data_IF_496859283311
#
_entry.id   IF_496859283311
#
_cell.length_a   1.000
_cell.length_b   1.000
_cell.length_c   1.000
_cell.angle_alpha   90.00
_cell.angle_beta   90.00
_cell.angle_gamma   90.00
#
_symmetry.space_group_name_H-M   'P 1'
#
loop_
_entity.id
_entity.type
_entity.pdbx_description
1 polymer ?
#
# COMPACT_ATOMS: atom_id res chain seq x y z
N UNK A 1 0.95 -8.76 2.33
CA UNK A 1 2.35 -8.47 3.68
C UNK A 1 2.19 -7.10 4.17
N UNK A 2 1.83 -6.54 5.54
CA UNK A 2 2.37 -5.50 5.82
C UNK A 2 3.74 -5.66 6.74
N UNK A 3 4.87 -5.46 5.86
CA UNK A 3 5.86 -5.47 6.97
C UNK A 3 6.54 -3.58 7.76
N UNK A 4 6.16 -3.86 9.01
CA UNK A 4 7.62 -3.14 10.01
C UNK A 4 8.93 -3.29 9.68
N UNK A 5 9.38 -2.23 9.20
CA UNK A 5 11.14 -2.71 8.73
C UNK A 5 12.22 -2.01 9.72
N UNK A 6 11.74 -1.10 10.72
CA UNK A 6 12.18 -0.76 11.70
C UNK A 6 10.99 0.05 12.98
N UNK A 7 11.66 -0.13 14.27
CA UNK A 7 11.43 0.99 15.23
C UNK A 7 12.17 1.72 15.94
N UNK A 8 12.21 2.94 15.62
CA UNK A 8 12.87 4.00 16.53
C UNK A 8 14.10 4.38 15.74
N UNK A 9 14.03 3.87 14.34
CA UNK A 9 15.74 3.47 13.76
C UNK A 9 16.80 2.44 13.91
N UNK A 10 16.18 1.70 14.20
CA UNK A 10 16.68 0.24 14.83
C UNK A 10 15.94 -0.84 13.46
N UNK A 11 17.13 -1.07 12.78
CA UNK A 11 16.51 -2.16 11.61
C UNK A 11 15.58 -2.97 12.41
N UNK A 12 14.45 -3.64 11.59
CA UNK A 12 14.07 -4.97 12.31
C UNK A 12 14.48 -6.21 10.70
N UNK A 13 15.71 -7.09 11.22
CA UNK A 13 16.56 -7.40 10.06
C UNK A 13 15.60 -8.96 9.75
N UNK A 14 15.06 -9.53 10.99
CA UNK A 14 14.44 -10.46 10.42
C UNK A 14 13.40 -11.15 9.84
N UNK A 15 13.17 -11.67 8.42
CA UNK A 15 12.25 -12.38 7.83
C UNK A 15 11.24 -13.18 8.77
N UNK A 16 10.25 -13.04 8.69
CA UNK A 16 8.98 -13.60 9.39
C UNK A 16 8.73 -14.40 7.94
N UNK A 17 9.35 -15.79 7.77
CA UNK A 17 9.25 -16.62 6.93
C UNK A 17 8.26 -18.13 6.83
N UNK A 18 7.23 -18.45 6.56
CA UNK A 18 6.76 -19.97 7.39
C UNK A 18 7.10 -20.70 6.44
N UNK A 19 8.13 -21.50 6.46
CA UNK A 19 8.96 -22.14 5.22
C UNK A 19 7.93 -23.42 4.87
N UNK A 20 6.70 -23.31 5.43
CA UNK A 20 5.91 -24.11 4.35
C UNK A 20 4.73 -24.09 4.03
N UNK A 21 4.60 -22.61 3.77
CA UNK A 21 3.82 -21.72 3.13
C UNK A 21 4.30 -21.60 1.72
N UNK A 22 4.35 -21.89 0.55
CA UNK A 22 4.66 -21.40 -0.84
C UNK A 22 3.82 -20.07 -1.18
N UNK A 23 3.06 -19.57 -0.75
CA UNK A 23 2.66 -18.43 -1.09
C UNK A 23 3.26 -16.99 -0.27
N UNK A 24 4.01 -17.48 0.73
CA UNK A 24 5.32 -16.63 1.18
C UNK A 24 6.57 -16.58 0.94
N UNK A 25 6.67 -17.59 -0.19
CA UNK A 25 8.09 -17.99 -1.28
C UNK A 25 7.68 -18.09 -2.64
N UNK A 26 6.57 -17.06 -3.02
CA UNK A 26 5.97 -16.91 -4.75
C UNK A 26 6.96 -16.96 -5.01
N UNK A 27 7.47 -17.38 -6.39
CA UNK A 27 8.39 -17.69 -7.28
C UNK A 27 8.09 -16.14 -8.55
N UNK A 28 7.69 -15.16 -7.43
CA UNK A 28 7.47 -13.94 -8.19
C UNK A 28 8.24 -13.17 -8.20
N UNK A 29 8.89 -12.25 -9.14
CA UNK A 29 10.23 -11.38 -8.85
C UNK A 29 9.69 -10.33 -8.39
N UNK A 30 9.86 -10.06 -6.51
CA UNK A 30 8.90 -8.87 -6.19
C UNK A 30 10.16 -7.58 -6.89
N UNK A 31 9.97 -6.48 -6.48
CA UNK A 31 10.82 -5.45 -6.67
C UNK A 31 11.87 -5.35 -5.45
N UNK A 32 13.14 -5.60 -5.79
CA UNK A 32 14.35 -5.63 -5.10
C UNK A 32 15.00 -7.42 -4.33
N UNK A 33 14.10 -8.08 -4.93
CA UNK A 33 14.34 -9.12 -4.63
C UNK A 33 14.66 -9.75 -3.36
N UNK A 34 14.65 -11.41 -2.53
CA UNK A 34 14.67 -11.74 -1.49
C UNK A 34 15.27 -11.21 -0.22
N UNK A 35 16.45 -10.35 -0.63
CA UNK A 35 17.15 -9.68 0.42
C UNK A 35 16.85 -8.80 0.84
N UNK A 36 15.93 -7.79 0.08
CA UNK A 36 15.41 -6.41 0.57
C UNK A 36 14.46 -5.94 0.57
N UNK A 37 13.37 -7.26 0.26
CA UNK A 37 11.83 -7.09 0.55
C UNK A 37 11.36 -5.80 1.14
N UNK A 38 10.68 -4.71 0.13
CA UNK A 38 9.57 -3.80 0.65
C UNK A 38 10.39 -2.72 2.26
N UNK A 39 11.58 -2.73 2.07
CA UNK A 39 12.30 -1.33 2.70
C UNK A 39 12.59 -0.68 2.18
N UNK A 40 11.03 1.06 2.39
CA UNK A 40 11.62 1.94 2.10
C UNK A 40 12.79 2.39 2.70
N UNK A 41 12.50 3.80 2.75
CA UNK A 41 14.26 4.55 3.81
C UNK A 41 13.81 4.30 5.34
N UNK A 42 14.45 3.48 5.99
CA UNK A 42 14.07 2.96 7.24
C UNK A 42 14.98 3.76 8.53
N UNK A 43 16.19 4.64 7.87
CA UNK A 43 17.08 5.08 8.67
C UNK A 43 17.02 6.68 8.36
N UNK A 44 15.63 7.54 7.87
CA UNK A 44 15.38 8.88 7.33
C UNK A 44 14.91 9.64 8.42
N UNK A 45 15.24 10.52 8.95
CA UNK A 45 14.37 11.29 9.58
C UNK A 45 13.27 12.05 9.23
N UNK A 46 12.19 11.64 9.45
CA UNK A 46 10.90 12.67 8.64
C UNK A 46 11.06 13.96 9.65
N UNK A 47 10.38 14.61 8.82
CA UNK A 47 10.42 16.03 9.06
C UNK A 47 9.16 17.06 8.86
N UNK A 48 8.49 17.82 9.17
CA UNK A 48 7.57 18.66 8.98
C UNK A 48 8.28 19.17 7.30
N UNK A 49 6.93 19.21 6.53
CA UNK A 49 6.76 19.21 5.34
C UNK A 49 7.95 17.77 4.28
N UNK A 50 8.10 17.11 4.72
CA UNK A 50 8.41 16.15 4.13
C UNK A 50 7.36 15.15 2.75
N UNK A 51 7.42 14.64 1.96
CA UNK A 51 7.05 13.53 1.21
C UNK A 51 7.11 12.31 1.63
N UNK A 52 6.27 11.11 2.07
CA UNK A 52 6.33 10.04 2.36
C UNK A 52 6.03 9.30 0.66
N UNK A 53 6.69 8.63 0.05
CA UNK A 53 5.94 7.69 -0.83
C UNK A 53 5.38 6.13 0.18
N UNK A 54 4.35 5.80 0.04
CA UNK A 54 3.79 4.52 0.38
C UNK A 54 3.87 3.24 -0.93
N UNK A 55 4.23 1.80 -0.52
CA UNK A 55 3.87 1.28 -1.58
C UNK A 55 3.02 0.29 -0.69
N UNK A 56 2.13 -0.42 -1.29
CA UNK A 56 1.25 -1.77 -0.91
C UNK A 56 1.52 -2.77 -1.85
N UNK A 57 2.12 -4.06 -1.51
CA UNK A 57 2.20 -5.49 -2.45
C UNK A 57 1.29 -5.87 -2.37
N UNK A 58 0.48 -7.08 -3.15
CA UNK A 58 -0.29 -7.79 -2.87
C UNK A 58 0.02 -8.90 -4.39
N UNK A 59 -0.38 -9.76 -3.94
CA UNK A 59 -0.34 -11.52 -4.87
C UNK A 59 -2.40 -11.60 -4.59
N UNK A 60 -2.26 -12.18 -5.84
CA UNK A 60 -3.71 -12.98 -5.72
C UNK A 60 -3.48 -14.25 -6.41
N UNK A 61 -3.17 -15.12 -5.60
CA UNK A 61 -3.00 -16.62 -6.45
C UNK A 61 -4.44 -17.20 -6.74
N UNK A 62 -5.65 -17.25 -6.70
CA UNK A 62 -6.37 -17.44 -7.10
C UNK A 62 -7.32 -17.30 -7.86
N UNK A 63 -7.36 -17.88 -9.42
CA UNK A 63 -8.83 -17.05 -10.41
C UNK A 63 -9.87 -16.42 -9.95
N UNK A 64 -9.97 -14.94 -10.64
CA UNK A 64 -10.78 -14.38 -10.14
C UNK A 64 -11.30 -13.36 -9.06
N UNK A 65 -10.26 -13.88 -7.78
CA UNK A 65 -10.03 -13.07 -6.17
C UNK A 65 -10.31 -12.08 -6.66
N UNK A 66 -10.48 -10.86 -5.89
CA UNK A 66 -10.63 -9.58 -5.52
C UNK A 66 -10.29 -9.31 -4.28
N UNK A 67 -9.51 -8.39 -3.96
CA UNK A 67 -9.08 -7.82 -3.11
C UNK A 67 -9.25 -6.38 -2.87
N UNK A 68 -10.30 -5.48 -1.88
CA UNK A 68 -10.05 -4.27 -1.78
C UNK A 68 -9.28 -4.03 -0.40
N UNK A 69 -8.20 -2.97 -0.86
CA UNK A 69 -6.76 -2.22 0.09
C UNK A 69 -7.50 -1.27 0.48
N UNK A 70 -7.61 -0.87 2.03
CA UNK A 70 -8.40 -0.12 2.92
C UNK A 70 -7.30 0.65 3.93
N UNK A 71 -6.36 1.69 3.38
CA UNK A 71 -5.05 1.94 4.13
C UNK A 71 -5.47 3.27 4.61
N UNK A 72 -6.32 3.64 6.31
CA UNK A 72 -6.41 4.74 6.70
C UNK A 72 -4.96 5.67 7.10
N UNK A 73 -5.09 7.10 6.75
CA UNK A 73 -3.68 7.68 7.19
C UNK A 73 -3.76 7.82 8.49
N UNK A 74 -2.59 7.34 8.99
CA UNK A 74 -2.03 7.98 10.50
C UNK A 74 -1.95 9.31 10.79
N UNK A 75 -2.06 10.00 12.24
CA UNK A 75 -2.18 11.16 12.32
C UNK A 75 -0.88 11.69 12.18
N UNK A 76 -1.08 13.35 11.97
CA UNK A 76 -0.06 13.81 11.03
C UNK A 76 0.46 13.45 9.80
N UNK A 77 -0.64 13.09 8.74
CA UNK A 77 -0.18 13.18 7.47
C UNK A 77 -1.46 13.12 6.47
N UNK A 78 -0.97 14.00 5.85
CA UNK A 78 -2.01 14.46 4.88
C UNK A 78 -1.55 14.27 3.52
N UNK A 79 -2.61 13.49 2.67
CA UNK A 79 -2.66 12.89 1.41
C UNK A 79 -2.28 13.61 0.07
N UNK A 80 -1.09 13.14 -0.79
CA UNK A 80 -1.35 14.15 -1.49
C UNK A 80 -2.00 14.03 -2.96
N UNK A 81 -2.61 15.09 -3.36
CA UNK A 81 -3.68 15.02 -4.32
C UNK A 81 -2.94 14.54 -5.52
N UNK A 82 -3.58 13.39 -6.16
CA UNK A 82 -2.78 12.81 -7.86
C UNK A 82 -2.14 12.01 -7.31
N UNK A 83 -1.72 11.60 -6.39
CA UNK A 83 -0.83 10.44 -6.21
C UNK A 83 -0.90 9.07 -6.14
N UNK A 84 -2.31 8.60 -6.61
CA UNK A 84 -2.26 7.57 -6.27
C UNK A 84 -2.40 6.40 -7.59
N UNK A 85 -1.86 5.43 -7.79
CA UNK A 85 -1.40 4.41 -9.21
C UNK A 85 -1.49 3.20 -8.59
N UNK A 86 -1.92 2.13 -9.49
CA UNK A 86 -1.65 0.31 -9.36
C UNK A 86 -1.12 0.30 -10.56
N UNK A 87 0.16 -0.65 -10.08
CA UNK A 87 1.04 -1.40 -10.88
C UNK A 87 0.67 -3.27 -10.75
N UNK A 88 0.69 -3.23 -12.15
CA UNK A 88 0.21 -4.63 -12.31
C UNK A 88 1.69 -5.18 -12.42
N UNK A 89 1.73 -6.87 -11.76
CA UNK A 89 2.68 -7.47 -12.28
C UNK A 89 3.56 -7.22 -13.77
N UNK A 90 4.61 -6.84 -14.26
CA UNK A 90 5.20 -6.59 -15.44
C UNK A 90 4.88 -5.38 -16.31
N UNK A 91 4.07 -4.96 -15.35
CA UNK A 91 3.47 -3.91 -16.29
C UNK A 91 4.07 -2.32 -15.97
N UNK A 92 3.55 -1.34 -16.76
CA UNK A 92 3.81 0.25 -15.85
C UNK A 92 2.31 0.53 -14.95
N UNK A 93 2.78 1.27 -14.34
CA UNK A 93 2.53 2.35 -13.02
C UNK A 93 1.04 3.29 -13.92
N UNK A 94 -0.52 2.89 -13.59
CA UNK A 94 -1.33 3.39 -13.98
C UNK A 94 -1.58 4.42 -13.28
N UNK A 95 -2.13 5.84 -13.46
CA UNK A 95 -2.46 6.77 -12.17
C UNK A 95 -4.10 6.29 -12.16
N UNK A 96 -4.51 6.45 -10.77
CA UNK A 96 -6.00 6.22 -10.35
C UNK A 96 -6.93 7.95 -9.94
N UNK A 97 -7.73 8.25 -10.13
CA UNK A 97 -8.24 9.11 -9.98
C UNK A 97 -8.60 8.65 -8.22
N UNK A 98 -8.59 10.14 -7.64
CA UNK A 98 -8.98 10.47 -6.35
C UNK A 98 -10.45 10.53 -5.93
N UNK A 99 -10.95 10.95 -7.16
CA UNK A 99 -12.00 10.38 -6.89
C UNK A 99 -13.03 8.93 -6.67
N UNK A 100 -14.34 9.11 -6.23
CA UNK A 100 -15.35 8.37 -6.41
C UNK A 100 -16.18 8.22 -7.76
N UNK A 101 -15.11 7.70 -8.87
CA UNK A 101 -15.83 7.93 -10.40
C UNK A 101 -16.21 6.46 -11.26
N UNK A 102 -15.71 5.25 -10.16
CA UNK A 102 -16.03 4.20 -10.99
C UNK A 102 -14.53 3.23 -11.58
N UNK A 103 -13.14 4.05 -11.57
CA UNK A 103 -12.02 3.34 -11.41
C UNK A 103 -11.70 2.80 -10.12
N UNK A 104 -10.53 1.82 -10.32
CA UNK A 104 -9.80 1.34 -8.97
C UNK A 104 -10.20 1.84 -7.82
N UNK A 105 -9.38 2.94 -8.08
CA UNK A 105 -9.03 3.43 -7.08
C UNK A 105 -10.08 4.92 -6.40
N UNK A 106 -9.78 5.70 -4.79
CA UNK A 106 -10.30 6.48 -4.34
C UNK A 106 -9.28 6.89 -3.24
N UNK A 107 -9.51 8.37 -3.03
CA UNK A 107 -9.25 9.02 -1.70
C UNK A 107 -10.38 9.53 -0.96
N UNK A 108 -10.67 9.05 0.24
CA UNK A 108 -11.73 9.03 1.07
C UNK A 108 -11.65 10.41 2.23
N UNK A 109 -11.63 11.37 1.81
CA UNK A 109 -11.55 12.68 2.79
C UNK A 109 -11.88 12.37 4.19
N UNK A 110 -10.67 13.35 5.28
CA UNK A 110 -11.22 12.87 6.38
C UNK A 110 -12.60 13.08 7.27
N UNK A 111 -13.03 12.31 7.74
CA UNK A 111 -14.64 12.35 8.77
C UNK A 111 -15.23 11.93 7.66
N UNK A 112 -15.24 11.59 6.50
CA UNK A 112 -16.30 11.03 5.52
C UNK A 112 -16.72 9.49 5.49
N UNK A 113 -17.81 8.91 4.85
CA UNK A 113 -18.21 7.77 5.17
C UNK A 113 -17.32 6.93 4.16
N UNK A 114 -16.72 5.74 5.29
CA UNK A 114 -16.07 4.77 4.65
C UNK A 114 -16.61 3.73 3.85
N UNK A 115 -16.46 2.88 2.69
CA UNK A 115 -16.25 1.96 2.25
C UNK A 115 -17.23 0.92 2.70
N UNK A 116 -18.33 0.17 2.88
CA UNK A 116 -18.54 -0.63 3.50
C UNK A 116 -17.52 -2.31 3.55
N UNK A 117 -16.67 -2.10 2.00
CA UNK A 117 -15.60 -3.30 1.78
C UNK A 117 -14.78 -3.14 3.01
N UNK A 118 -14.41 -1.98 3.60
CA UNK A 118 -13.03 -1.55 4.62
C UNK A 118 -13.65 -1.84 5.99
N UNK A 119 -15.09 -2.75 6.23
CA UNK A 119 -14.92 -3.41 7.58
C UNK A 119 -14.80 -2.41 8.94
N UNK A 120 -15.83 -1.45 8.65
CA UNK A 120 -15.66 -0.45 10.28
C UNK A 120 -14.55 0.19 10.21
N UNK A 121 -13.77 -0.06 9.47
CA UNK A 121 -12.45 1.50 9.82
C UNK A 121 -12.81 2.69 10.22
N UNK A 122 -12.43 3.26 11.08
CA UNK A 122 -13.04 5.01 10.86
C UNK A 122 -11.81 5.35 10.36
N UNK A 123 -12.42 6.90 9.81
CA UNK A 123 -11.60 7.63 9.21
C UNK A 123 -11.22 9.27 9.48
N UNK A 124 -10.61 9.03 10.23
CA UNK A 124 -10.16 10.38 11.30
C UNK A 124 -8.99 11.14 9.88
N UNK A 125 -8.74 11.03 9.08
CA UNK A 125 -7.27 11.32 8.69
C UNK A 125 -7.14 10.90 7.12
N UNK A 126 -8.57 10.40 6.76
CA UNK A 126 -7.81 10.07 5.31
C UNK A 126 -7.64 8.50 5.12
N UNK A 127 -8.60 8.47 3.97
CA UNK A 127 -8.50 6.46 3.55
C UNK A 127 -8.11 6.17 2.28
N UNK A 128 -7.32 5.80 2.23
CA UNK A 128 -6.86 5.28 0.48
C UNK A 128 -7.57 3.82 0.43
N UNK A 129 -8.54 4.18 -0.69
CA UNK A 129 -8.69 2.55 -0.77
C UNK A 129 -8.38 2.00 -2.40
N UNK A 130 -8.48 1.39 -2.70
CA UNK A 130 -8.07 0.64 -3.78
C UNK A 130 -8.71 -0.87 -4.26
N UNK A 131 -9.04 -1.40 -5.19
CA UNK A 131 -9.98 -2.73 -5.54
C UNK A 131 -8.57 -2.97 -6.63
N UNK A 132 -8.19 -4.53 -6.16
CA UNK A 132 -7.41 -4.93 -7.40
C UNK A 132 -8.06 -6.37 -7.70
N UNK A 133 -8.41 -6.69 -8.97
CA UNK A 133 -9.07 -7.86 -9.41
C UNK A 133 -8.47 -8.47 -10.81
N UNK A 134 -7.35 -9.76 -11.06
CA UNK A 134 -7.90 -10.09 -12.33
C UNK A 134 -6.65 -11.13 -11.60
N UNK A 135 -7.22 -12.36 -12.19
CA UNK A 135 -6.91 -14.34 -12.15
C UNK A 135 -4.91 -13.75 -11.93
N UNK A 136 -4.32 -14.50 -11.33
CA UNK A 136 -2.70 -14.96 -11.58
C UNK A 136 -2.09 -13.04 -10.80
N UNK A 137 -2.50 -12.87 -10.60
CA UNK A 137 -2.40 -11.26 -10.63
C UNK A 137 -1.40 -10.95 -9.10
N UNK A 138 -0.25 -10.30 -9.14
CA UNK A 138 0.31 -9.72 -8.26
C UNK A 138 0.65 -7.99 -8.58
N UNK A 139 0.88 -6.77 -7.53
CA UNK A 139 1.45 -6.25 -8.24
C UNK A 139 1.51 -4.95 -7.11
N UNK A 140 1.13 -3.76 -7.01
CA UNK A 140 1.85 -2.63 -6.11
C UNK A 140 1.12 -1.11 -6.20
N UNK A 141 -0.02 -1.43 -5.13
CA UNK A 141 -0.46 0.14 -4.63
C UNK A 141 0.78 1.01 -4.88
N UNK A 142 0.64 2.62 -4.81
CA UNK A 142 1.53 3.51 -4.54
C UNK A 142 0.64 4.64 -4.59
N UNK A 143 1.00 5.47 -3.37
CA UNK A 143 0.40 6.74 -2.95
C UNK A 143 1.42 7.77 -2.04
N UNK A 144 1.21 8.91 -2.04
CA UNK A 144 2.18 9.86 -1.52
C UNK A 144 1.21 10.36 -0.35
N UNK A 145 1.96 10.69 1.06
CA UNK A 145 1.32 11.53 1.94
C UNK A 145 2.69 12.57 2.49
N UNK A 146 2.44 13.49 2.95
CA UNK A 146 3.24 14.52 3.01
C UNK A 146 2.99 14.71 4.78
N UNK A 147 4.21 15.13 5.59
CA UNK A 147 3.83 15.57 7.04
C UNK A 147 3.68 17.17 6.68
N UNK A 148 2.21 17.71 7.22
CA UNK A 148 2.21 19.46 7.06
C UNK A 148 3.21 19.75 7.79
N UNK A 149 3.31 20.96 7.26
CA UNK A 149 4.32 21.84 8.86
C UNK A 149 4.11 22.53 9.82
#
# INVERSE_FOLDING_TARGET
MKRISAVNGLPIREFFDEPTDPNDNPGIPWPGGAATFLQGAINQPVRPGARLQFAIYFLLDSPGSRLTVCDPLAPGLGYVPGSLSVTPAGGSPVALSDAVDGDAGAFIPPGQAVPPACGGITNPNGLVVVNVGQAGSAGAIRFEAVVPR
#
